data_IF_228744304646
#
_entry.id   IF_228744304646
#
_cell.length_a   1.000
_cell.length_b   1.000
_cell.length_c   1.000
_cell.angle_alpha   90.00
_cell.angle_beta   90.00
_cell.angle_gamma   90.00
#
_symmetry.space_group_name_H-M   'P 1'
#
loop_
_entity.id
_entity.type
_entity.pdbx_description
1 polymer ?
#
# COMPACT_ATOMS: atom_id res chain seq x y z
N UNK A 1 6.89 -0.97 -27.80
CA UNK A 1 6.85 -1.60 -26.54
C UNK A 1 6.71 -0.74 -25.10
N UNK A 2 5.33 -0.79 -24.58
CA UNK A 2 5.05 -0.13 -23.39
C UNK A 2 5.91 -0.70 -22.39
N UNK A 3 6.52 0.03 -21.83
CA UNK A 3 7.39 -0.19 -20.59
C UNK A 3 6.52 -0.59 -19.41
N UNK A 4 6.10 -1.11 -18.69
CA UNK A 4 5.21 -1.48 -18.12
C UNK A 4 5.88 -0.45 -16.54
N UNK A 5 5.10 0.27 -15.51
CA UNK A 5 5.60 0.88 -14.60
C UNK A 5 6.54 0.04 -13.76
N UNK A 6 5.69 -1.36 -13.74
CA UNK A 6 6.56 -2.32 -13.13
C UNK A 6 8.10 -2.41 -13.01
N UNK A 7 8.59 -1.72 -14.07
CA UNK A 7 10.02 -1.44 -14.44
C UNK A 7 10.71 -0.41 -13.83
N UNK A 8 9.60 0.27 -13.29
CA UNK A 8 10.13 1.40 -12.17
C UNK A 8 10.15 0.76 -11.30
N UNK A 9 10.45 -0.01 -10.61
CA UNK A 9 10.55 -0.53 -9.26
C UNK A 9 11.39 -0.94 -8.82
N UNK A 10 12.86 0.34 -8.06
CA UNK A 10 13.99 -0.31 -8.55
C UNK A 10 14.00 -1.05 -6.72
N UNK A 11 15.34 -1.65 -6.26
CA UNK A 11 15.93 -2.59 -5.77
C UNK A 11 15.22 -1.76 -4.19
N UNK A 12 15.71 -0.65 -4.03
CA UNK A 12 15.95 0.85 -2.98
C UNK A 12 14.39 0.53 -2.47
N UNK A 13 13.49 1.12 -3.48
CA UNK A 13 12.40 1.36 -3.30
C UNK A 13 11.79 0.66 -1.65
N UNK A 14 11.45 1.83 -1.13
CA UNK A 14 10.57 1.95 -0.08
C UNK A 14 8.91 1.17 -0.15
N UNK A 15 8.29 0.40 0.10
CA UNK A 15 7.19 -0.17 -0.54
C UNK A 15 6.19 -0.50 0.76
N UNK A 16 5.11 -0.07 1.37
CA UNK A 16 4.00 0.13 1.75
C UNK A 16 3.45 -1.43 1.47
N UNK A 17 2.92 -2.58 1.89
CA UNK A 17 1.45 -3.22 1.56
C UNK A 17 0.65 -2.93 2.62
N UNK A 18 -0.49 -2.54 1.98
CA UNK A 18 -1.99 -2.35 2.45
C UNK A 18 -3.15 -3.60 2.16
N UNK A 19 -3.81 -3.69 3.04
CA UNK A 19 -5.11 -4.32 3.14
C UNK A 19 -6.05 -3.82 2.11
N UNK A 20 -6.36 -4.19 1.36
CA UNK A 20 -7.39 -3.60 0.30
C UNK A 20 -8.93 -4.89 0.78
N UNK A 21 -9.61 -4.43 1.61
CA UNK A 21 -10.75 -4.69 1.92
C UNK A 21 -12.34 -4.72 1.55
N UNK A 22 -12.22 -3.96 0.29
CA UNK A 22 -13.30 -3.75 -0.51
C UNK A 22 -12.63 -3.38 -2.22
N UNK A 23 -13.90 -3.93 -2.80
CA UNK A 23 -13.42 -3.70 -4.25
C UNK A 23 -13.77 -1.87 -4.97
N UNK A 24 -14.91 -1.36 -4.00
CA UNK A 24 -15.26 -0.09 -4.05
C UNK A 24 -13.48 0.57 -3.47
N UNK A 25 -13.06 0.45 -2.65
CA UNK A 25 -11.64 1.36 -2.37
C UNK A 25 -10.65 1.25 -3.63
N UNK A 26 -10.44 -0.36 -4.25
CA UNK A 26 -9.74 -0.21 -5.41
C UNK A 26 -10.45 0.42 -5.98
N UNK A 27 -11.37 0.75 -7.10
CA UNK A 27 -11.81 1.65 -8.13
C UNK A 27 -11.51 3.36 -7.45
N UNK A 28 -11.96 3.37 -6.83
CA UNK A 28 -11.58 4.83 -5.66
C UNK A 28 -10.33 4.83 -6.15
N UNK A 29 -8.76 3.74 -5.61
CA UNK A 29 -7.71 4.11 -6.13
C UNK A 29 -7.29 3.87 -7.06
N UNK A 30 -7.89 3.34 -8.50
CA UNK A 30 -8.00 3.23 -9.76
C UNK A 30 -8.18 4.94 -9.94
N UNK A 31 -9.22 5.29 -10.24
CA UNK A 31 -9.91 6.25 -10.74
C UNK A 31 -9.88 7.20 -10.45
N UNK A 32 -9.92 7.60 -8.97
CA UNK A 32 -9.47 9.06 -8.23
C UNK A 32 -7.81 9.41 -7.51
N UNK A 33 -7.25 8.41 -8.23
CA UNK A 33 -5.95 8.31 -7.63
C UNK A 33 -5.29 8.49 -6.09
N UNK A 34 -6.22 8.11 -5.58
CA UNK A 34 -5.48 8.32 -4.06
C UNK A 34 -6.19 7.00 -3.33
N UNK A 35 -5.41 6.83 -2.11
CA UNK A 35 -5.58 5.54 -1.04
C UNK A 35 -5.79 6.38 0.26
N UNK A 36 -6.83 5.70 1.18
CA UNK A 36 -7.04 6.32 2.12
C UNK A 36 -6.44 5.06 3.73
N UNK A 37 -5.32 5.57 4.46
CA UNK A 37 -5.48 5.20 5.65
C UNK A 37 -5.69 5.37 7.34
N UNK A 38 -6.79 4.93 8.14
CA UNK A 38 -6.82 5.63 9.21
C UNK A 38 -5.77 5.71 9.41
N UNK A 39 -5.87 6.95 10.94
CA UNK A 39 -4.48 7.40 11.75
C UNK A 39 -4.39 6.62 12.75
N UNK A 40 -5.65 6.12 13.27
CA UNK A 40 -5.73 5.55 14.49
C UNK A 40 -4.75 4.12 14.35
N UNK A 41 -4.69 3.53 13.35
CA UNK A 41 -4.02 2.49 12.95
C UNK A 41 -2.79 2.69 12.08
N UNK A 42 -2.37 3.62 11.28
CA UNK A 42 -1.21 4.17 10.65
C UNK A 42 -0.41 3.17 10.71
N UNK A 43 0.24 3.05 9.89
CA UNK A 43 2.00 2.54 10.31
C UNK A 43 2.51 3.48 10.61
N UNK A 44 4.06 3.37 11.11
CA UNK A 44 4.66 4.21 11.80
C UNK A 44 5.16 5.70 10.62
N UNK A 45 5.11 5.03 9.18
CA UNK A 45 4.99 6.05 8.32
C UNK A 45 4.34 6.19 7.22
N UNK A 46 3.91 6.87 6.67
CA UNK A 46 3.53 6.63 5.02
C UNK A 46 4.05 7.20 4.11
N UNK A 47 5.30 7.59 4.39
CA UNK A 47 6.21 8.19 3.70
C UNK A 47 7.51 7.10 2.52
N UNK A 48 6.58 6.62 1.83
CA UNK A 48 7.39 5.24 1.02
C UNK A 48 7.10 5.85 -0.45
N UNK A 49 7.79 5.05 -1.05
CA UNK A 49 8.18 5.68 -2.75
C UNK A 49 6.69 4.62 -3.19
N UNK A 50 6.19 3.15 -2.93
CA UNK A 50 4.94 3.05 -3.32
C UNK A 50 4.54 2.22 -2.29
N UNK A 51 2.83 2.04 -2.77
CA UNK A 51 2.20 1.32 -2.17
C UNK A 51 1.41 0.31 -2.92
N UNK A 52 1.65 -1.11 -2.25
CA UNK A 52 0.86 -2.56 -2.59
C UNK A 52 0.06 -2.92 -2.16
N UNK A 53 -0.76 -3.58 -2.73
CA UNK A 53 -2.55 -3.82 -2.29
C UNK A 53 -2.73 -5.49 -2.23
N UNK A 54 -2.53 -5.83 -0.77
CA UNK A 54 -3.20 -7.28 -0.80
C UNK A 54 -4.46 -7.47 -0.97
N UNK A 55 -5.10 -8.23 -1.69
CA UNK A 55 -6.57 -8.19 -2.14
C UNK A 55 -7.07 -9.56 -0.78
N UNK A 56 -8.15 -9.02 -0.13
CA UNK A 56 -8.77 -9.97 0.78
C UNK A 56 -9.91 -10.58 0.12
N UNK A 57 -10.23 -11.65 1.40
CA UNK A 57 -11.54 -12.57 0.50
C UNK A 57 -12.72 -11.70 -0.14
N UNK A 58 -13.24 -10.67 -0.51
CA UNK A 58 -13.65 -9.60 -1.16
C UNK A 58 -13.47 -9.91 -2.55
N UNK A 59 -12.47 -10.07 -2.82
CA UNK A 59 -11.47 -10.27 -4.10
C UNK A 59 -12.01 -11.36 -5.13
N UNK A 60 -12.57 -12.00 -4.87
CA UNK A 60 -12.96 -13.60 -5.64
C UNK A 60 -11.81 -13.71 -6.07
N UNK A 61 -11.35 -14.72 -7.44
CA UNK A 61 -10.44 -15.25 -8.06
C UNK A 61 -9.27 -14.63 -7.76
N UNK A 62 -9.00 -12.17 -7.60
CA UNK A 62 -7.81 -12.18 -6.83
C UNK A 62 -7.24 -11.99 -5.52
N UNK A 63 -8.50 -13.00 -4.59
CA UNK A 63 -8.08 -12.87 -3.10
C UNK A 63 -7.16 -13.68 -2.99
N UNK A 64 -6.43 -12.99 -1.77
CA UNK A 64 -5.42 -13.13 -1.04
C UNK A 64 -4.07 -13.68 -1.73
N UNK A 65 -3.74 -12.61 -2.47
CA UNK A 65 -2.64 -11.72 -2.86
C UNK A 65 -2.23 -10.43 -3.20
N UNK A 66 -1.19 -10.13 -3.86
CA UNK A 66 -0.86 -9.13 -3.62
C UNK A 66 -0.99 -8.40 -5.25
N UNK A 67 -1.26 -7.58 -5.81
CA UNK A 67 -1.70 -7.73 -7.15
C UNK A 67 -1.87 -6.15 -8.15
N UNK A 68 -1.51 -5.06 -6.78
CA UNK A 68 -1.80 -3.97 -7.61
C UNK A 68 -0.63 -3.13 -7.10
N UNK A 69 0.39 -2.31 -7.63
CA UNK A 69 1.43 -1.17 -7.32
C UNK A 69 0.71 0.35 -7.67
N UNK A 70 1.00 0.94 -7.07
CA UNK A 70 1.08 2.58 -7.75
C UNK A 70 2.21 3.52 -7.04
N UNK A 71 2.89 4.01 -7.60
CA UNK A 71 4.20 5.39 -6.94
C UNK A 71 3.12 6.24 -6.03
N UNK A 72 3.46 6.50 -4.58
CA UNK A 72 3.06 7.48 -4.23
C UNK A 72 3.55 8.98 -4.31
N UNK A 73 3.03 9.83 -4.82
CA UNK A 73 3.10 11.10 -5.26
C UNK A 73 3.00 12.27 -3.84
N UNK A 74 2.23 11.75 -2.72
CA UNK A 74 2.34 12.82 -1.57
C UNK A 74 1.48 11.80 -0.68
N UNK A 75 1.18 12.41 0.92
CA UNK A 75 -0.30 12.12 1.27
C UNK A 75 -0.04 13.87 2.33
N UNK A 76 -1.92 14.17 2.27
CA UNK A 76 -2.24 14.69 3.36
C UNK A 76 -2.95 14.33 4.37
N UNK A 77 -3.47 15.03 5.51
CA UNK A 77 -4.57 14.25 6.72
C UNK A 77 -5.68 15.40 6.26
N UNK A 78 -6.77 14.24 6.57
CA UNK A 78 -8.15 15.13 6.04
C UNK A 78 -9.17 13.95 6.65
N UNK A 79 -10.28 14.44 7.14
CA UNK A 79 -10.98 13.77 7.66
C UNK A 79 -12.28 12.60 6.27
N UNK A 80 -12.76 11.48 7.27
CA UNK A 80 -13.46 11.02 6.92
C UNK A 80 -14.46 11.20 6.07
N UNK A 81 -15.50 12.23 6.38
CA UNK A 81 -16.32 13.10 6.08
C UNK A 81 -15.86 13.95 4.13
N UNK A 82 -14.57 14.57 4.86
CA UNK A 82 -14.17 14.76 3.21
C UNK A 82 -13.56 14.08 2.37
N UNK A 83 -12.82 12.72 2.52
CA UNK A 83 -12.82 11.55 2.05
C UNK A 83 -14.10 10.78 1.03
N UNK A 84 -14.97 10.89 1.98
CA UNK A 84 -16.63 10.00 1.35
C UNK A 84 -17.89 11.09 1.76
N UNK A 85 -17.59 11.72 0.64
CA UNK A 85 -18.70 12.77 0.42
C UNK A 85 -19.95 12.45 0.61
N UNK A 86 -20.56 11.01 0.25
CA UNK A 86 -21.79 10.36 0.06
C UNK A 86 -22.28 10.00 1.72
N UNK A 87 -21.08 9.97 2.55
CA UNK A 87 -21.68 9.29 4.02
C UNK A 87 -21.77 10.35 4.99
N UNK A 88 -21.84 11.83 5.09
CA UNK A 88 -21.51 12.56 5.90
C UNK A 88 -22.08 12.20 7.25
N UNK A 89 -23.00 11.94 7.69
CA UNK A 89 -23.83 11.10 8.67
C UNK A 89 -23.40 10.23 9.09
N UNK A 90 -21.65 9.40 8.93
CA UNK A 90 -21.40 8.47 9.33
C UNK A 90 -20.68 9.16 11.34
N UNK A 91 -21.16 7.61 11.85
CA UNK A 91 -20.45 7.85 13.37
C UNK A 91 -19.03 8.39 13.73
N UNK A 92 -18.11 8.15 12.62
CA UNK A 92 -16.79 8.34 12.22
C UNK A 92 -16.45 9.44 11.26
N UNK A 93 -16.99 10.19 10.88
CA UNK A 93 -17.17 11.53 9.70
C UNK A 93 -16.19 12.55 10.19
N UNK A 94 -15.89 12.45 11.20
CA UNK A 94 -14.77 13.64 12.38
C UNK A 94 -13.05 12.38 12.23
N UNK A 95 -13.29 11.45 12.30
CA UNK A 95 -11.82 10.66 12.51
C UNK A 95 -10.71 11.32 11.51
N UNK A 96 -9.78 11.34 11.86
CA UNK A 96 -8.91 11.61 10.78
C UNK A 96 -7.88 10.60 10.22
N UNK A 97 -7.86 10.78 8.79
CA UNK A 97 -7.13 9.47 7.91
C UNK A 97 -5.81 10.30 7.30
N UNK A 98 -4.98 9.51 6.85
CA UNK A 98 -4.14 9.65 5.51
C UNK A 98 -4.92 9.55 4.42
N UNK A 99 -4.88 10.88 3.37
CA UNK A 99 -5.30 10.34 1.98
C UNK A 99 -3.79 10.31 1.64
N UNK A 100 -3.10 9.13 0.80
CA UNK A 100 -2.12 9.13 0.04
C UNK A 100 -2.38 9.13 -1.80
N UNK A 101 -1.70 10.27 -2.08
CA UNK A 101 -1.78 10.19 -3.32
C UNK A 101 -1.39 9.73 -4.45
N UNK A 102 -1.98 8.99 -5.07
CA UNK A 102 -1.32 7.97 -5.94
C UNK A 102 -0.94 7.96 -7.55
N UNK A 103 -0.09 7.89 -8.06
CA UNK A 103 -0.06 7.49 -9.29
C UNK A 103 -1.12 6.11 -10.25
N UNK A 104 -0.87 6.23 -11.35
CA UNK A 104 -1.92 4.96 -11.89
C UNK A 104 -1.80 3.67 -11.45
N UNK A 105 -2.42 2.59 -11.03
CA UNK A 105 -2.92 1.64 -10.54
C UNK A 105 -1.78 0.41 -11.66
N UNK A 106 -0.73 -0.27 -11.23
CA UNK A 106 -0.17 -1.24 -12.11
C UNK A 106 -0.71 -2.55 -11.69
N UNK A 107 -1.43 -3.31 -12.44
CA UNK A 107 -1.33 -4.79 -12.06
C UNK A 107 0.36 -5.42 -12.32
N UNK A 108 0.69 -6.31 -10.97
CA UNK A 108 2.11 -7.50 -10.94
C UNK A 108 1.70 -7.49 -12.75
N UNK A 109 3.07 -8.13 -13.23
CA UNK A 109 2.80 -9.20 -14.12
C UNK A 109 2.68 -10.67 -13.54
N UNK A 110 3.39 -10.80 -12.12
CA UNK A 110 3.14 -11.96 -11.37
C UNK A 110 1.97 -11.77 -9.80
N UNK A 111 0.78 -11.64 -9.63
CA UNK A 111 0.20 -11.72 -8.63
C UNK A 111 1.23 -12.03 -7.28
N UNK A 112 1.72 -11.89 -6.26
CA UNK A 112 1.82 -12.39 -4.68
C UNK A 112 0.98 -13.01 -4.34
N UNK A 113 0.94 -14.56 -4.03
CA UNK A 113 0.00 -15.10 -3.39
C UNK A 113 0.15 -15.08 -1.80
N UNK A 114 -0.81 -15.35 -1.05
CA UNK A 114 -0.22 -15.36 0.22
C UNK A 114 -1.31 -17.11 0.82
N UNK A 115 -0.21 -17.63 0.40
CA UNK A 115 -1.11 -19.23 0.67
C UNK A 115 -1.11 -19.92 2.32
N UNK A 116 -0.73 -19.04 3.34
CA UNK A 116 -0.99 -19.30 4.46
C UNK A 116 -1.23 -17.94 5.25
N UNK A 117 -0.34 -16.62 5.30
CA UNK A 117 -0.17 -15.65 6.30
C UNK A 117 -1.15 -14.84 5.55
N UNK A 118 -2.49 -14.56 6.59
CA UNK A 118 -3.55 -14.05 6.00
C UNK A 118 -3.77 -12.53 6.95
N UNK A 119 -3.21 -12.31 7.49
CA UNK A 119 -3.36 -11.62 9.00
C UNK A 119 -2.44 -10.64 9.26
N UNK A 120 -2.41 -9.29 8.52
CA UNK A 120 -1.83 -8.14 9.07
C UNK A 120 -2.47 -6.87 8.49
N UNK A 121 -1.91 -5.50 8.95
CA UNK A 121 -3.03 -4.40 8.68
C UNK A 121 -1.85 -3.74 7.32
N UNK A 122 -0.25 -4.01 7.71
CA UNK A 122 0.26 -3.25 7.28
C UNK A 122 1.69 -3.89 7.35
N UNK A 123 2.68 -3.78 5.86
CA UNK A 123 3.96 -4.46 5.99
C UNK A 123 4.66 -3.76 4.94
N UNK A 124 6.03 -3.09 5.77
CA UNK A 124 6.88 -2.55 4.92
C UNK A 124 7.67 -3.91 3.91
N UNK A 125 8.32 -3.62 2.90
CA UNK A 125 9.12 -4.45 1.93
C UNK A 125 9.81 -3.58 1.11
N UNK A 126 11.01 -3.86 1.05
CA UNK A 126 11.94 -3.51 -0.32
C UNK A 126 11.62 -3.72 -2.10
N UNK A 127 11.79 -3.01 -3.24
CA UNK A 127 11.26 -3.74 -3.94
C UNK A 127 12.18 -4.59 -4.70
N UNK A 128 13.43 -4.97 -4.12
CA UNK A 128 13.77 -6.08 -3.93
C UNK A 128 13.53 -7.33 -3.55
N UNK A 129 12.80 -7.36 -2.61
CA UNK A 129 11.88 -8.56 -2.37
C UNK A 129 10.85 -8.86 -2.66
N UNK A 130 10.10 -7.08 -3.42
CA UNK A 130 8.70 -7.31 -3.83
C UNK A 130 9.39 -7.88 -5.59
N UNK A 131 10.53 -7.94 -5.92
CA UNK A 131 10.73 -8.40 -7.58
C UNK A 131 10.94 -10.06 -7.55
N UNK A 132 11.37 -10.19 -6.48
CA UNK A 132 11.73 -11.50 -5.84
C UNK A 132 10.27 -12.49 -5.88
N UNK A 133 9.39 -12.07 -4.46
CA UNK A 133 8.78 -12.85 -3.87
C UNK A 133 7.95 -13.83 -4.83
N UNK A 134 7.66 -14.39 -4.35
CA UNK A 134 6.44 -15.91 -4.66
C UNK A 134 5.25 -16.10 -3.87
N UNK A 135 5.29 -15.54 -2.71
CA UNK A 135 4.50 -15.43 -1.42
C UNK A 135 4.60 -14.18 -0.55
N UNK A 136 3.29 -14.04 -0.16
CA UNK A 136 3.62 -12.94 0.69
C UNK A 136 4.54 -13.06 1.68
N UNK A 137 4.64 -14.43 2.53
CA UNK A 137 5.80 -13.83 3.44
C UNK A 137 7.31 -13.88 3.13
N UNK A 138 7.26 -13.73 2.04
CA UNK A 138 8.79 -13.17 1.39
C UNK A 138 9.09 -12.02 1.27
N UNK A 139 7.90 -11.07 1.28
CA UNK A 139 8.08 -9.26 1.14
C UNK A 139 8.46 -9.20 2.73
N UNK A 140 7.87 -9.89 3.77
CA UNK A 140 8.39 -9.52 5.35
C UNK A 140 9.70 -8.97 5.56
N UNK A 141 10.42 -8.33 6.12
CA UNK A 141 11.82 -7.92 6.41
C UNK A 141 11.84 -8.42 7.87
N UNK A 142 13.03 -8.77 7.95
CA UNK A 142 13.94 -9.32 9.12
C UNK A 142 13.63 -8.66 10.08
N UNK A 143 13.38 -8.92 11.44
CA UNK A 143 13.27 -7.81 12.65
C UNK A 143 14.79 -6.90 12.82
N UNK A 144 15.86 -8.20 12.52
CA UNK A 144 17.38 -7.32 12.57
C UNK A 144 17.64 -5.95 11.90
N UNK A 145 17.04 -6.25 10.68
CA UNK A 145 17.84 -5.58 9.49
C UNK A 145 16.40 -4.62 8.84
N UNK A 146 14.76 -4.64 9.53
CA UNK A 146 13.90 -3.84 9.43
C UNK A 146 13.88 -2.58 10.03
N UNK A 147 14.98 -2.47 11.13
CA UNK A 147 14.93 -0.95 11.98
C UNK A 147 15.61 -0.47 11.14
N UNK A 148 17.30 -0.91 10.92
CA UNK A 148 18.30 0.10 10.39
C UNK A 148 17.98 0.76 8.94
N UNK A 149 17.41 -0.42 7.94
CA UNK A 149 17.53 0.56 7.19
C UNK A 149 15.93 1.16 6.69
N UNK A 150 15.15 0.59 7.32
CA UNK A 150 13.82 1.65 7.42
C UNK A 150 14.03 3.41 8.34
N UNK A 151 15.11 3.35 9.45
CA UNK A 151 15.67 4.30 9.56
C UNK A 151 15.98 5.16 9.01
N UNK A 152 17.22 4.43 8.23
CA UNK A 152 18.33 4.82 7.52
C UNK A 152 17.05 6.04 6.17
N UNK A 153 16.41 4.83 5.22
CA UNK A 153 15.65 5.62 4.57
C UNK A 153 14.90 6.91 4.68
N UNK A 154 14.37 6.84 5.94
CA UNK A 154 13.44 7.51 6.84
C UNK A 154 14.44 8.91 7.06
N UNK A 155 15.28 8.62 7.55
CA UNK A 155 16.13 9.73 7.68
C UNK A 155 16.64 10.32 6.85
N UNK A 156 16.89 9.78 5.60
CA UNK A 156 17.33 10.59 4.29
C UNK A 156 16.42 11.28 3.33
N UNK A 157 15.47 10.89 4.20
CA UNK A 157 14.25 11.93 3.22
C UNK A 157 12.98 12.86 4.30
N UNK A 158 13.76 13.05 5.41
CA UNK A 158 13.33 13.84 6.79
C UNK A 158 14.26 15.09 6.44
N UNK A 159 15.32 15.29 5.50
CA UNK A 159 16.50 16.14 5.56
C UNK A 159 16.06 16.84 3.73
#
# INVERSE_FOLDING_TARGET
MAETLESQVRPEHLILIAVMNKPRDLQIARLLGWYRIPLQTAPKTVRVDWLGFYQTKAFGEERWSVRYLATVRGHEMVTRAELLRDEPDHLRADEPYYKIQLGPLLALQKPIPSRRWRRFTFLYTTGERLLRAQDLKDLRLPPSRERELLWRVLREKDG
#
